data_IF_744599872857
#
_entry.id   IF_744599872857
#
_cell.length_a   1.000
_cell.length_b   1.000
_cell.length_c   1.000
_cell.angle_alpha   90.00
_cell.angle_beta   90.00
_cell.angle_gamma   90.00
#
_symmetry.space_group_name_H-M   'P 1'
#
loop_
_entity.id
_entity.type
_entity.pdbx_description
1 polymer ?
#
# COMPACT_ATOMS: atom_id res chain seq x y z
N UNK A 1 31.33 -4.57 -24.89
CA UNK A 1 30.02 -5.33 -24.46
C UNK A 1 29.62 -4.52 -23.03
N UNK A 2 28.87 -3.75 -22.64
CA UNK A 2 28.41 -3.77 -21.20
C UNK A 2 27.45 -4.15 -20.41
N UNK A 3 27.89 -5.02 -19.20
CA UNK A 3 26.74 -6.04 -18.89
C UNK A 3 25.39 -4.94 -18.58
N UNK A 4 24.15 -5.52 -18.36
CA UNK A 4 23.06 -4.99 -17.97
C UNK A 4 22.69 -5.49 -16.41
N UNK A 5 23.95 -5.09 -15.48
CA UNK A 5 23.65 -5.57 -14.33
C UNK A 5 23.68 -3.93 -13.35
N UNK A 6 23.78 -2.86 -14.02
CA UNK A 6 24.46 -1.54 -13.38
C UNK A 6 23.54 -0.89 -13.02
N UNK A 7 22.11 -0.75 -13.21
CA UNK A 7 21.20 0.22 -13.48
C UNK A 7 20.13 0.57 -12.53
N UNK A 8 20.16 -0.74 -11.82
CA UNK A 8 18.57 -0.77 -11.12
C UNK A 8 18.78 -0.67 -9.41
N UNK A 9 20.37 -0.23 -9.33
CA UNK A 9 20.87 -0.20 -7.64
C UNK A 9 20.78 1.48 -7.51
N UNK A 10 19.76 2.47 -8.32
CA UNK A 10 20.65 3.81 -8.19
C UNK A 10 19.92 4.54 -6.48
N UNK A 11 20.11 3.96 -5.59
CA UNK A 11 20.05 4.58 -4.37
C UNK A 11 21.23 4.15 -3.27
N UNK A 12 22.14 4.12 -3.52
CA UNK A 12 23.26 4.29 -2.37
C UNK A 12 23.56 5.74 -2.04
N UNK A 13 22.90 6.68 -2.10
CA UNK A 13 23.24 7.85 -1.27
C UNK A 13 23.07 7.94 0.27
N UNK A 14 23.67 8.58 0.62
CA UNK A 14 23.92 8.52 2.29
C UNK A 14 22.67 8.91 2.82
N UNK A 15 21.76 8.04 3.60
CA UNK A 15 20.27 7.91 3.91
C UNK A 15 21.11 8.28 5.14
N UNK A 16 21.22 9.87 5.93
CA UNK A 16 21.34 9.95 7.38
C UNK A 16 20.26 9.68 8.35
N UNK A 17 20.39 8.84 9.25
CA UNK A 17 19.46 8.34 10.30
C UNK A 17 18.57 7.75 9.83
N UNK A 18 18.52 7.10 8.59
CA UNK A 18 17.46 6.01 8.01
C UNK A 18 16.88 4.94 8.89
N UNK A 19 15.88 5.63 9.48
CA UNK A 19 15.05 3.89 10.16
C UNK A 19 13.80 3.49 9.44
N UNK A 20 13.72 2.12 9.95
CA UNK A 20 13.14 1.12 9.28
C UNK A 20 11.88 0.68 10.37
N UNK A 21 10.52 1.03 10.69
CA UNK A 21 9.96 0.55 12.15
C UNK A 21 8.76 -0.60 11.22
N UNK A 22 8.68 -1.46 11.89
CA UNK A 22 7.34 -2.61 12.21
C UNK A 22 6.20 -1.81 12.21
N UNK A 23 4.85 -1.83 11.39
CA UNK A 23 3.84 -1.55 11.85
C UNK A 23 2.11 -2.64 11.75
N UNK A 24 1.27 -2.05 12.01
CA UNK A 24 0.06 -2.86 11.76
C UNK A 24 -0.76 -1.52 11.22
N UNK A 25 -2.09 -1.83 11.45
CA UNK A 25 -3.15 -1.22 10.71
C UNK A 25 -3.48 0.65 10.80
N UNK A 26 -2.99 0.94 10.03
CA UNK A 26 -3.49 2.39 10.43
C UNK A 26 -4.67 2.50 9.87
N UNK A 27 -5.53 3.46 10.78
CA UNK A 27 -6.87 4.21 10.43
C UNK A 27 -6.94 5.66 10.01
N UNK A 28 -7.38 6.47 8.54
CA UNK A 28 -7.57 7.64 8.55
C UNK A 28 -8.40 8.15 9.43
N UNK A 29 -8.27 9.26 9.97
CA UNK A 29 -8.80 10.08 10.77
C UNK A 29 -10.06 10.54 10.38
N UNK A 30 -9.54 11.37 9.02
CA UNK A 30 -10.40 12.23 8.11
C UNK A 30 -11.52 10.68 7.33
N UNK A 31 -11.12 9.57 7.38
CA UNK A 31 -11.80 8.78 6.29
C UNK A 31 -11.82 8.07 7.12
N UNK A 32 -12.96 7.14 8.19
CA UNK A 32 -12.53 6.38 9.38
C UNK A 32 -13.03 4.95 8.36
N UNK A 33 -13.71 4.93 7.10
CA UNK A 33 -13.93 3.82 6.32
C UNK A 33 -12.24 3.12 5.72
N UNK A 34 -11.53 4.06 5.31
CA UNK A 34 -9.80 3.70 4.81
C UNK A 34 -8.98 3.08 5.92
N UNK A 35 -8.28 2.30 5.73
CA UNK A 35 -7.03 1.74 6.21
C UNK A 35 -6.26 1.01 5.76
N UNK A 36 -4.91 0.90 5.88
CA UNK A 36 -3.70 0.14 5.15
C UNK A 36 -3.04 -0.51 6.49
N UNK A 37 -2.08 -0.99 5.80
CA UNK A 37 -1.14 -1.90 6.80
C UNK A 37 0.42 -2.37 6.19
N UNK A 38 0.68 -1.40 6.39
CA UNK A 38 2.60 -1.66 5.51
C UNK A 38 3.12 -2.33 5.76
N UNK A 39 4.20 -2.97 5.16
CA UNK A 39 5.26 -4.16 5.83
C UNK A 39 6.48 -3.48 6.32
N UNK A 40 6.61 -2.08 6.54
CA UNK A 40 7.78 -1.21 6.98
C UNK A 40 7.25 0.15 7.02
N UNK A 41 7.42 1.03 8.07
CA UNK A 41 7.63 2.67 8.23
C UNK A 41 9.02 2.83 7.63
N UNK A 42 9.52 4.00 6.60
CA UNK A 42 10.43 4.47 7.02
C UNK A 42 10.75 5.79 7.11
N UNK A 43 11.72 6.25 7.74
CA UNK A 43 11.80 7.75 8.19
C UNK A 43 13.29 8.08 7.31
N UNK A 44 13.72 9.30 6.90
CA UNK A 44 14.79 10.00 6.98
C UNK A 44 14.65 10.76 6.86
N UNK A 45 15.87 12.12 7.93
CA UNK A 45 15.76 13.31 7.56
C UNK A 45 15.91 13.93 6.39
N UNK A 46 16.39 13.34 5.75
CA UNK A 46 16.93 13.22 4.16
C UNK A 46 15.45 13.53 2.94
N UNK A 47 15.22 12.54 3.41
CA UNK A 47 13.61 12.09 2.32
C UNK A 47 12.39 12.17 2.91
N UNK A 48 12.41 12.32 4.14
CA UNK A 48 11.07 12.22 5.15
C UNK A 48 10.38 11.04 5.17
N UNK A 49 9.18 10.86 5.26
CA UNK A 49 8.21 9.30 5.71
C UNK A 49 7.83 9.07 3.97
N UNK A 50 8.57 7.59 4.19
CA UNK A 50 7.94 6.46 3.30
C UNK A 50 7.62 4.98 3.96
N UNK A 51 7.28 3.99 2.36
CA UNK A 51 6.60 3.29 3.18
C UNK A 51 7.48 1.74 2.60
N UNK A 52 7.87 1.20 3.15
CA UNK A 52 8.28 -0.35 2.64
C UNK A 52 7.20 -1.53 2.23
N UNK A 53 7.03 -1.76 1.13
CA UNK A 53 6.01 -2.82 0.54
C UNK A 53 7.05 -4.00 -0.01
N UNK A 54 6.98 -5.24 0.74
CA UNK A 54 7.78 -6.18 0.31
C UNK A 54 6.80 -7.35 -0.92
N UNK A 55 7.18 -7.57 -2.16
CA UNK A 55 6.54 -8.38 -3.14
C UNK A 55 4.80 -8.13 -3.32
N UNK A 56 4.29 -7.38 -3.81
CA UNK A 56 3.55 -7.90 -4.67
C UNK A 56 3.47 -7.08 -6.74
N UNK A 57 4.00 -7.74 -7.58
CA UNK A 57 4.28 -7.21 -8.90
C UNK A 57 2.44 -6.72 -9.55
N UNK A 58 1.30 -6.72 -9.16
CA UNK A 58 0.64 -5.81 -9.20
C UNK A 58 -0.57 -5.31 -7.91
N UNK A 59 0.26 -4.70 -6.93
CA UNK A 59 0.42 -3.91 -6.00
C UNK A 59 0.06 -2.31 -6.29
N UNK A 60 0.25 -1.73 -7.20
CA UNK A 60 0.37 -0.53 -7.52
C UNK A 60 -0.96 0.26 -6.98
N UNK A 61 -2.15 -0.16 -6.73
CA UNK A 61 -3.32 0.62 -6.06
C UNK A 61 -3.51 0.34 -4.66
N UNK A 62 -2.60 -0.38 -4.12
CA UNK A 62 -2.41 -0.68 -2.78
C UNK A 62 -1.37 0.23 -2.30
N UNK A 63 -0.08 0.38 -3.22
CA UNK A 63 1.10 0.74 -2.60
C UNK A 63 0.39 2.25 -2.48
N UNK A 64 -0.34 2.85 -3.82
CA UNK A 64 -1.21 4.34 -3.47
C UNK A 64 -2.12 4.65 -3.10
N UNK A 65 -2.73 3.53 -2.33
CA UNK A 65 -3.18 3.71 -1.47
C UNK A 65 -3.27 3.93 -0.47
N UNK A 66 -2.10 2.94 0.02
CA UNK A 66 -1.64 3.47 1.40
C UNK A 66 -0.45 4.54 1.56
N UNK A 67 0.04 5.22 1.04
CA UNK A 67 1.12 5.96 0.77
C UNK A 67 0.35 7.12 1.15
N UNK A 68 -1.06 7.04 0.10
CA UNK A 68 -2.12 8.48 0.30
C UNK A 68 -2.70 8.49 2.14
N UNK A 69 -2.94 7.53 2.64
CA UNK A 69 -3.69 7.25 3.74
C UNK A 69 -2.51 7.66 4.81
N UNK A 70 -1.10 7.19 4.84
CA UNK A 70 -0.65 7.61 5.29
C UNK A 70 0.81 8.91 5.49
N UNK A 71 0.29 9.22 4.48
CA UNK A 71 1.11 10.81 4.10
C UNK A 71 2.03 10.68 3.68
N UNK A 72 2.76 9.82 2.78
CA UNK A 72 4.00 9.46 2.55
C UNK A 72 4.15 9.92 1.08
N UNK A 73 5.33 10.25 0.09
CA UNK A 73 5.79 10.44 -0.64
C UNK A 73 6.14 9.95 -1.37
N UNK A 74 6.61 8.21 -1.21
CA UNK A 74 7.45 7.15 -2.09
C UNK A 74 7.53 6.08 -0.79
N UNK A 75 7.12 4.92 -2.16
CA UNK A 75 7.08 3.48 -1.61
C UNK A 75 8.67 2.71 -2.20
N UNK A 76 9.37 1.98 -0.95
CA UNK A 76 10.37 1.07 -1.76
C UNK A 76 9.47 -0.19 -1.99
N UNK A 77 10.15 -0.58 -3.03
CA UNK A 77 9.63 -1.89 -3.51
C UNK A 77 10.54 -2.86 -3.69
N UNK A 78 10.43 -3.67 -2.65
CA UNK A 78 11.67 -4.46 -2.44
C UNK A 78 11.19 -6.28 -2.14
N UNK A 79 12.18 -7.12 -3.41
CA UNK A 79 11.81 -7.98 -4.43
C UNK A 79 13.50 -8.98 -3.73
N UNK A 80 13.13 -9.69 -2.54
CA UNK A 80 14.41 -9.96 -2.21
C UNK A 80 14.10 -11.61 -3.22
N UNK A 81 15.49 -11.94 -3.22
CA UNK A 81 16.02 -13.42 -3.64
C UNK A 81 16.84 -13.94 -2.94
N UNK A 82 17.68 -15.05 -2.07
CA UNK A 82 18.95 -15.69 -2.17
C UNK A 82 20.37 -15.37 -2.56
N UNK A 83 19.69 -15.24 -4.22
CA UNK A 83 20.74 -14.41 -5.30
C UNK A 83 21.08 -12.88 -5.78
N UNK A 84 20.35 -12.32 -5.30
CA UNK A 84 20.09 -10.59 -5.41
C UNK A 84 18.99 -10.09 -4.70
N UNK A 85 18.77 -8.62 -4.53
CA UNK A 85 18.44 -7.72 -3.86
C UNK A 85 17.70 -6.35 -5.12
N UNK A 86 16.32 -6.58 -5.53
CA UNK A 86 16.06 -5.85 -6.53
C UNK A 86 15.15 -4.61 -5.60
N UNK A 87 15.47 -3.16 -5.70
CA UNK A 87 14.58 -2.55 -4.91
C UNK A 87 14.18 -0.94 -6.18
N UNK A 88 13.13 -0.86 -5.70
CA UNK A 88 12.46 -0.11 -6.78
C UNK A 88 11.71 1.45 -6.52
N UNK A 89 12.08 2.41 -6.23
CA UNK A 89 11.47 3.61 -5.64
C UNK A 89 10.01 3.81 -6.47
N UNK A 90 9.30 3.90 -6.00
CA UNK A 90 7.61 4.72 -6.86
C UNK A 90 6.88 5.63 -6.01
N UNK A 91 7.05 6.78 -6.70
CA UNK A 91 6.78 7.93 -6.29
C UNK A 91 5.04 7.74 -6.21
N UNK A 92 4.60 8.64 -5.09
CA UNK A 92 3.12 8.98 -4.72
C UNK A 92 2.14 9.70 -6.13
N UNK A 93 1.35 9.27 -6.29
CA UNK A 93 0.81 9.72 -7.89
C UNK A 93 -0.63 9.97 -6.84
N UNK A 94 -0.44 11.33 -6.45
CA UNK A 94 -2.35 11.71 -5.98
C UNK A 94 -3.18 12.00 -6.85
N UNK A 95 -2.81 12.37 -8.12
CA UNK A 95 -4.04 11.91 -9.14
C UNK A 95 -5.21 10.98 -9.24
N UNK A 96 -3.77 9.31 -9.10
CA UNK A 96 -4.13 8.57 -9.29
C UNK A 96 -4.60 8.36 -7.79
N UNK A 97 -4.30 8.57 -6.75
CA UNK A 97 -5.24 8.03 -5.33
C UNK A 97 -6.17 9.27 -5.39
N UNK A 98 -6.82 10.05 -5.51
CA UNK A 98 -7.87 10.80 -5.81
C UNK A 98 -8.97 10.26 -6.43
N UNK A 99 -8.78 9.36 -7.63
CA UNK A 99 -9.54 8.63 -8.64
C UNK A 99 -10.19 7.39 -7.47
N UNK A 100 -8.82 6.54 -6.88
CA UNK A 100 -9.57 5.56 -6.37
C UNK A 100 -10.05 5.85 -4.90
N UNK A 101 -9.95 7.44 -3.89
CA UNK A 101 -10.62 7.56 -2.80
C UNK A 101 -11.61 7.79 -3.12
N UNK A 102 -12.52 8.56 -4.72
CA UNK A 102 -13.88 8.79 -5.11
C UNK A 102 -14.35 7.57 -5.34
N UNK A 103 -13.95 6.68 -5.51
CA UNK A 103 -14.27 4.97 -5.67
C UNK A 103 -14.65 4.33 -4.55
N UNK A 104 -13.58 4.43 -3.61
CA UNK A 104 -13.66 4.21 -2.22
C UNK A 104 -14.90 4.76 -1.76
N UNK A 105 -14.94 5.62 -1.37
CA UNK A 105 -16.11 6.49 -0.77
C UNK A 105 -17.47 6.48 -1.24
N UNK A 106 -17.34 6.37 -3.04
CA UNK A 106 -18.87 6.06 -3.48
C UNK A 106 -19.16 4.46 -3.09
N UNK A 107 -18.39 3.96 -3.15
CA UNK A 107 -18.30 2.22 -2.94
C UNK A 107 -19.17 2.00 -1.18
N UNK A 108 -18.19 2.92 -0.25
CA UNK A 108 -18.39 3.02 1.05
C UNK A 108 -20.37 3.42 1.19
N UNK A 109 -20.40 4.44 0.83
CA UNK A 109 -21.49 5.64 1.34
C UNK A 109 -22.84 4.79 0.56
N UNK A 110 -22.74 3.79 -0.76
CA UNK A 110 -24.37 3.38 -1.49
C UNK A 110 -24.14 1.86 -0.96
N UNK A 111 -22.88 1.05 -0.65
CA UNK A 111 -22.52 0.07 -0.12
C UNK A 111 -22.50 -0.59 1.08
N UNK A 112 -21.73 -0.02 1.56
CA UNK A 112 -21.07 -0.75 3.00
C UNK A 112 -22.18 -0.06 4.00
N UNK A 113 -22.42 1.18 4.26
CA UNK A 113 -22.79 2.29 4.75
C UNK A 113 -24.21 2.04 4.76
N UNK A 114 -25.05 1.98 4.10
CA UNK A 114 -27.11 1.03 4.20
C UNK A 114 -26.96 -0.04 4.74
N UNK A 115 -26.21 -0.87 4.50
CA UNK A 115 -26.10 -2.28 5.35
C UNK A 115 -25.61 -2.78 6.49
N UNK A 116 -24.77 -1.90 7.42
CA UNK A 116 -23.86 -1.74 8.40
C UNK A 116 -25.10 -0.75 9.50
N UNK A 117 -25.76 -0.03 8.51
CA UNK A 117 -27.43 0.65 9.49
C UNK A 117 -28.17 0.38 9.45
N UNK A 118 -28.81 -0.73 9.01
CA UNK A 118 -29.78 -1.77 8.75
C UNK A 118 -29.67 -2.81 9.12
N UNK A 119 -28.00 -3.36 9.90
CA UNK A 119 -27.86 -4.44 10.21
C UNK A 119 -28.48 -5.86 10.04
N UNK A 120 -28.36 -5.49 8.26
CA UNK A 120 -28.00 -7.03 7.36
C UNK A 120 -26.48 -7.65 7.50
N UNK A 121 -26.55 -9.09 8.29
CA UNK A 121 -25.45 -9.66 8.72
C UNK A 121 -25.88 -10.67 7.38
N UNK A 122 -25.12 -10.91 6.58
CA UNK A 122 -24.97 -12.66 5.83
C UNK A 122 -25.11 -13.39 6.69
N UNK A 123 -26.32 -14.15 5.96
CA UNK A 123 -25.87 -15.37 6.98
C UNK A 123 -24.49 -15.77 6.63
N UNK A 124 -24.36 -16.65 8.08
CA UNK A 124 -22.96 -17.16 8.06
C UNK A 124 -23.17 -18.44 6.96
N UNK A 125 -23.01 -18.21 5.62
CA UNK A 125 -22.47 -19.65 4.91
C UNK A 125 -21.32 -20.14 5.26
N UNK A 126 -21.17 -21.47 6.31
CA UNK A 126 -19.91 -22.26 5.88
C UNK A 126 -19.98 -23.18 4.84
N UNK A 127 -19.55 -22.86 3.86
CA UNK A 127 -19.63 -23.73 2.27
C UNK A 127 -18.22 -22.90 1.59
N UNK A 128 -17.30 -23.76 1.58
CA UNK A 128 -16.03 -23.77 0.59
C UNK A 128 -16.70 -23.22 -1.22
N UNK A 129 -16.09 -22.39 -1.44
CA UNK A 129 -15.72 -22.20 -2.97
C UNK A 129 -17.06 -22.35 -3.68
N UNK A 130 -17.69 -21.74 -4.34
CA UNK A 130 -17.45 -21.36 -5.91
C UNK A 130 -17.31 -20.27 -6.55
N UNK A 131 -16.37 -19.32 -7.31
CA UNK A 131 -17.07 -18.12 -8.01
C UNK A 131 -17.14 -17.29 -6.86
N UNK A 132 -15.57 -16.23 -7.45
CA UNK A 132 -15.59 -14.83 -6.95
C UNK A 132 -15.17 -14.86 -5.68
N UNK A 133 -13.33 -15.14 -5.36
CA UNK A 133 -12.66 -14.23 -4.74
C UNK A 133 -12.66 -12.99 -5.05
N UNK A 134 -13.20 -12.16 -4.06
CA UNK A 134 -13.03 -10.97 -4.33
C UNK A 134 -11.84 -10.19 -2.79
N UNK A 135 -10.95 -10.36 -2.91
CA UNK A 135 -10.06 -10.68 -2.32
C UNK A 135 -9.55 -8.12 -2.08
N UNK A 136 -10.64 -7.41 -1.36
CA UNK A 136 -10.59 -6.15 -1.02
C UNK A 136 -9.37 -5.99 -0.25
N UNK A 137 -7.72 -5.67 -0.79
CA UNK A 137 -6.66 -5.44 0.25
C UNK A 137 -6.99 -3.57 0.53
#
# INVERSE_FOLDING_TARGET
MKTRHEKHTKRSLDHEDFVVACTGLHVSVSSAHLGASPDGLTSCSCCGKGIVKIKCPYSYYQVQGQMGMMECCYSDFVVWTPIDIFIEMIPFDNKFFESIKTKLDSFFLKVILPRVLVGEKKPRDTHISKQGIYCYC
#
